data_IF_904703546880
#
_entry.id   IF_904703546880
#
_cell.length_a   1.000
_cell.length_b   1.000
_cell.length_c   1.000
_cell.angle_alpha   90.00
_cell.angle_beta   90.00
_cell.angle_gamma   90.00
#
_symmetry.space_group_name_H-M   'P 1'
#
loop_
_entity.id
_entity.type
_entity.pdbx_description
1 polymer ?
#
# COMPACT_ATOMS: atom_id res chain seq x y z
N UNK A 1 -20.91 -9.53 -4.24
CA UNK A 1 -19.85 -8.79 -4.69
C UNK A 1 -18.10 -9.70 -4.38
N UNK A 2 -17.78 -9.58 -5.49
CA UNK A 2 -16.24 -10.48 -5.72
C UNK A 2 -15.35 -9.99 -4.54
N UNK A 3 -13.49 -10.69 -4.61
CA UNK A 3 -13.28 -10.08 -4.19
C UNK A 3 -11.66 -10.06 -4.71
N UNK A 4 -11.82 -8.52 -4.20
CA UNK A 4 -10.75 -7.66 -5.52
C UNK A 4 -9.83 -7.90 -4.50
N UNK A 5 -8.56 -8.41 -5.39
CA UNK A 5 -7.08 -8.82 -5.29
C UNK A 5 -6.33 -7.34 -6.00
N UNK A 6 -5.88 -6.28 -5.15
CA UNK A 6 -5.07 -5.48 -5.44
C UNK A 6 -3.79 -5.36 -5.02
N UNK A 7 -3.17 -4.97 -6.06
CA UNK A 7 -1.57 -4.97 -5.63
C UNK A 7 -1.42 -3.33 -4.69
N UNK A 8 -0.74 -4.34 -3.69
CA UNK A 8 -0.24 -3.14 -2.63
C UNK A 8 1.04 -2.75 -2.47
N UNK A 9 1.79 -1.72 -3.15
CA UNK A 9 3.09 -1.26 -2.65
C UNK A 9 3.83 -0.69 -1.14
N UNK A 10 4.60 -1.20 -1.20
CA UNK A 10 5.14 -0.64 0.29
C UNK A 10 7.19 0.04 -0.13
N UNK A 11 7.05 1.23 0.49
CA UNK A 11 8.78 1.88 -0.16
C UNK A 11 8.98 1.69 1.73
N UNK A 12 10.34 0.76 1.75
CA UNK A 12 10.89 0.22 3.20
C UNK A 12 12.14 0.97 2.76
N UNK A 13 12.67 1.51 4.02
CA UNK A 13 14.02 1.90 4.66
C UNK A 13 14.89 0.57 5.26
N UNK A 14 15.51 0.50 4.32
CA UNK A 14 16.79 -0.11 4.70
C UNK A 14 17.75 0.15 5.26
N UNK A 15 18.28 -0.41 6.58
CA UNK A 15 19.73 -0.48 6.99
C UNK A 15 20.47 -1.32 7.04
N UNK A 16 21.77 -1.82 6.68
CA UNK A 16 22.71 -2.97 6.47
C UNK A 16 21.53 -4.42 6.09
N UNK A 17 21.10 -3.93 5.02
CA UNK A 17 20.04 -4.94 4.29
C UNK A 17 18.66 -5.33 5.16
N UNK A 18 18.63 -4.77 6.23
CA UNK A 18 16.96 -4.83 7.22
C UNK A 18 16.19 -3.39 7.05
N UNK A 19 14.75 -4.53 6.37
CA UNK A 19 13.72 -3.22 6.36
C UNK A 19 13.91 -2.27 7.88
N UNK A 20 13.84 -1.45 8.44
CA UNK A 20 13.67 -0.75 9.83
C UNK A 20 12.33 0.10 10.05
N UNK A 21 12.32 0.45 8.95
CA UNK A 21 10.91 1.74 8.71
C UNK A 21 10.20 1.38 7.66
N UNK A 22 8.61 1.49 7.24
CA UNK A 22 7.50 2.05 6.19
C UNK A 22 7.81 3.53 5.88
N UNK A 23 8.19 3.96 4.91
CA UNK A 23 7.64 5.42 4.88
C UNK A 23 6.31 5.15 4.24
N UNK A 24 6.42 4.95 2.43
CA UNK A 24 4.96 4.62 2.27
C UNK A 24 4.44 3.85 1.65
N UNK A 25 2.99 3.67 1.87
CA UNK A 25 1.83 2.78 1.76
C UNK A 25 1.09 3.06 0.25
N UNK A 26 1.02 2.22 -0.59
CA UNK A 26 0.02 2.50 -1.99
C UNK A 26 -0.17 1.70 -2.03
N UNK A 27 -1.37 1.68 -2.47
CA UNK A 27 -2.70 0.98 -3.17
C UNK A 27 -3.13 0.93 -4.45
N UNK A 28 -3.15 -0.23 -5.65
CA UNK A 28 -3.91 0.43 -6.81
C UNK A 28 -5.52 -0.26 -6.35
N UNK A 29 -6.17 0.66 -6.83
CA UNK A 29 -7.76 0.69 -7.44
C UNK A 29 -8.21 0.23 -8.01
N UNK A 30 -9.79 -0.41 -7.91
CA UNK A 30 -10.30 -1.21 -8.94
C UNK A 30 -10.31 -0.64 -10.43
N UNK A 31 -9.98 0.89 -10.74
CA UNK A 31 -10.01 1.45 -11.48
C UNK A 31 -8.26 1.71 -12.35
N UNK A 32 -7.20 0.72 -11.49
CA UNK A 32 -5.95 0.99 -11.91
C UNK A 32 -5.25 2.20 -11.24
N UNK A 33 -5.91 3.25 -10.38
CA UNK A 33 -5.63 4.56 -9.63
C UNK A 33 -4.49 4.24 -9.08
N UNK A 34 -3.53 4.73 -8.80
CA UNK A 34 -2.83 4.76 -7.22
C UNK A 34 -2.74 4.98 -6.42
N UNK A 35 -3.73 5.07 -5.33
CA UNK A 35 -3.72 6.07 -4.35
C UNK A 35 -2.85 5.60 -2.85
N UNK A 36 -2.60 6.47 -2.28
CA UNK A 36 -1.98 6.57 -0.42
C UNK A 36 -3.12 5.49 0.21
N UNK A 37 -2.30 4.42 1.17
CA UNK A 37 -3.07 4.04 1.83
C UNK A 37 -4.01 4.81 3.01
N UNK A 38 -3.51 5.76 3.60
CA UNK A 38 -3.87 6.37 4.35
C UNK A 38 -5.05 7.14 3.78
N UNK A 39 -5.45 7.63 2.69
CA UNK A 39 -6.13 8.15 2.03
C UNK A 39 -7.67 7.31 1.74
N UNK A 40 -6.99 5.94 1.64
CA UNK A 40 -7.92 4.78 1.44
C UNK A 40 -8.95 4.91 3.42
N UNK A 41 -10.16 4.88 2.99
CA UNK A 41 -11.17 4.96 3.67
C UNK A 41 -11.87 3.45 4.21
N UNK A 42 -10.50 3.06 4.56
CA UNK A 42 -10.65 1.58 4.94
C UNK A 42 -11.81 1.50 6.66
N UNK A 43 -12.69 1.81 6.79
CA UNK A 43 -14.01 1.45 7.14
C UNK A 43 -13.51 0.49 8.16
N UNK A 44 -13.75 0.30 9.57
CA UNK A 44 -13.15 -1.39 10.84
C UNK A 44 -14.25 -1.73 10.64
#
# INVERSE_FOLDING_TARGET
MGKLTAKVTYIKKHLLGIPFKTLHKYRETYYGEVKDCIDCNLAR
#
